data_IF_180242267092
#
_entry.id   IF_180242267092
#
_cell.length_a   1.000
_cell.length_b   1.000
_cell.length_c   1.000
_cell.angle_alpha   90.00
_cell.angle_beta   90.00
_cell.angle_gamma   90.00
#
_symmetry.space_group_name_H-M   'P 1'
#
loop_
_entity.id
_entity.type
_entity.pdbx_description
1 polymer ?
#
# COMPACT_ATOMS: atom_id res chain seq x y z
N UNK A 1 -36.94 38.89 -44.18
CA UNK A 1 -37.01 38.27 -43.30
C UNK A 1 -36.02 38.26 -42.15
N UNK A 2 -36.73 39.03 -40.47
CA UNK A 2 -35.51 39.18 -39.53
C UNK A 2 -34.91 37.64 -38.66
N UNK A 3 -34.32 37.73 -38.09
CA UNK A 3 -34.28 36.22 -37.39
C UNK A 3 -35.08 36.85 -35.80
N UNK A 4 -35.45 35.57 -35.65
CA UNK A 4 -36.16 35.34 -34.23
C UNK A 4 -35.06 35.41 -32.77
N UNK A 5 -35.35 36.77 -32.27
CA UNK A 5 -35.03 37.42 -30.99
C UNK A 5 -34.98 36.48 -29.88
N UNK A 6 -34.37 35.22 -29.80
CA UNK A 6 -34.29 34.32 -28.00
C UNK A 6 -34.09 35.45 -27.00
N UNK A 7 -35.42 35.53 -26.27
CA UNK A 7 -34.88 35.90 -25.08
C UNK A 7 -33.85 35.24 -24.42
N UNK A 8 -32.50 35.68 -23.88
CA UNK A 8 -32.04 35.28 -22.94
C UNK A 8 -32.46 34.90 -21.74
N UNK A 9 -32.51 34.28 -21.14
CA UNK A 9 -33.06 33.94 -19.92
C UNK A 9 -32.67 34.72 -19.19
N UNK A 10 -33.48 35.56 -18.17
CA UNK A 10 -33.49 36.02 -16.68
C UNK A 10 -32.90 35.32 -15.82
N UNK A 11 -31.30 35.09 -15.56
CA UNK A 11 -30.97 34.75 -14.80
C UNK A 11 -30.83 35.62 -13.22
N UNK A 12 -31.91 35.22 -12.44
CA UNK A 12 -32.08 36.11 -11.12
C UNK A 12 -30.97 36.35 -10.26
N UNK A 13 -30.93 37.35 -9.47
CA UNK A 13 -29.47 37.58 -8.15
C UNK A 13 -29.55 36.26 -7.70
N UNK A 14 -30.93 35.52 -7.19
CA UNK A 14 -30.94 34.28 -7.05
C UNK A 14 -30.35 33.18 -7.30
N UNK A 15 -30.77 33.25 -8.58
CA UNK A 15 -29.85 31.69 -9.26
C UNK A 15 -28.21 31.93 -9.40
N UNK A 16 -27.93 33.91 -9.44
CA UNK A 16 -26.41 33.42 -9.57
C UNK A 16 -26.32 33.04 -8.18
N UNK A 17 -26.37 33.61 -6.87
CA UNK A 17 -26.11 33.49 -6.02
C UNK A 17 -26.18 32.37 -5.41
N UNK A 18 -27.49 31.44 -5.88
CA UNK A 18 -27.66 29.49 -6.03
C UNK A 18 -26.20 28.56 -7.08
N UNK A 19 -26.10 29.58 -7.69
CA UNK A 19 -24.68 29.18 -8.29
C UNK A 19 -23.79 29.24 -8.09
N UNK A 20 -23.37 29.99 -7.44
CA UNK A 20 -22.12 31.04 -6.49
C UNK A 20 -21.91 30.17 -5.55
N UNK A 21 -23.05 30.20 -4.34
CA UNK A 21 -22.84 29.00 -3.35
C UNK A 21 -22.54 27.79 -3.75
N UNK A 22 -23.53 27.15 -4.60
CA UNK A 22 -22.90 25.84 -5.12
C UNK A 22 -21.82 25.58 -6.39
N UNK A 23 -21.03 26.80 -6.59
CA UNK A 23 -19.65 26.79 -7.12
C UNK A 23 -18.65 26.83 -6.02
N UNK A 24 -18.99 27.55 -4.73
CA UNK A 24 -18.23 27.71 -3.72
C UNK A 24 -18.47 25.98 -2.84
N UNK A 25 -19.30 25.38 -2.61
CA UNK A 25 -19.04 24.18 -1.92
C UNK A 25 -19.17 23.21 -2.76
N UNK A 26 -19.20 23.13 -3.83
CA UNK A 26 -18.38 22.34 -5.12
C UNK A 26 -17.09 22.46 -5.27
N UNK A 27 -16.12 23.92 -5.26
CA UNK A 27 -14.99 24.18 -5.01
C UNK A 27 -14.23 23.84 -3.84
N UNK A 28 -15.09 23.81 -2.83
CA UNK A 28 -14.35 23.63 -1.71
C UNK A 28 -13.83 21.70 -1.45
N UNK A 29 -12.94 21.94 -2.14
CA UNK A 29 -12.49 20.23 -2.03
C UNK A 29 -11.83 20.51 -0.19
N UNK A 30 -12.65 19.92 0.82
CA UNK A 30 -11.75 19.62 1.84
C UNK A 30 -10.37 18.71 1.40
N UNK A 31 -9.41 18.76 2.15
CA UNK A 31 -8.24 18.03 2.13
C UNK A 31 -9.26 16.42 2.48
N UNK A 32 -10.18 15.99 3.00
CA UNK A 32 -10.60 14.71 2.83
C UNK A 32 -11.61 14.48 2.01
N UNK A 33 -11.51 14.83 0.89
CA UNK A 33 -12.39 14.69 -0.51
C UNK A 33 -14.12 14.07 -0.13
N UNK A 34 -14.42 14.41 0.70
CA UNK A 34 -16.03 14.16 1.93
C UNK A 34 -16.75 13.56 0.40
N UNK A 35 -17.00 14.11 -0.70
CA UNK A 35 -17.87 14.13 -1.77
C UNK A 35 -17.38 12.92 -2.55
N UNK A 36 -16.33 12.74 -2.65
CA UNK A 36 -15.53 11.51 -3.74
C UNK A 36 -15.60 10.78 -2.46
N UNK A 37 -15.03 10.61 -1.31
CA UNK A 37 -15.17 9.78 -0.27
C UNK A 37 -16.75 8.60 -0.82
N UNK A 38 -17.51 9.65 -0.58
CA UNK A 38 -19.32 9.68 -0.23
C UNK A 38 -19.71 8.24 -1.46
N UNK A 39 -18.96 8.52 -2.94
CA UNK A 39 -19.08 8.49 -3.84
C UNK A 39 -18.40 7.45 -3.36
N UNK A 40 -17.25 6.97 -3.51
CA UNK A 40 -16.22 5.83 -3.38
C UNK A 40 -16.76 4.68 -2.84
N UNK A 41 -17.49 4.98 -1.63
CA UNK A 41 -17.98 3.89 -0.73
C UNK A 41 -19.23 3.84 -0.45
N UNK A 42 -20.45 4.68 -1.84
CA UNK A 42 -21.86 4.16 -2.10
C UNK A 42 -21.48 2.96 -3.20
N UNK A 43 -20.75 2.73 -3.69
CA UNK A 43 -20.30 1.47 -4.90
C UNK A 43 -20.43 0.28 -4.29
N UNK A 44 -19.75 0.25 -3.14
CA UNK A 44 -19.83 -0.93 -2.01
C UNK A 44 -20.99 -1.31 -0.97
N UNK A 45 -21.33 0.30 -0.23
CA UNK A 45 -21.98 0.33 1.26
C UNK A 45 -23.39 0.63 0.66
N UNK A 46 -24.10 0.00 1.21
CA UNK A 46 -25.91 0.28 1.43
C UNK A 46 -25.96 1.32 1.89
N UNK A 47 -24.73 1.46 3.07
CA UNK A 47 -25.61 2.80 3.71
C UNK A 47 -24.02 3.81 3.51
N UNK A 48 -23.83 4.64 2.71
CA UNK A 48 -22.55 5.14 2.61
C UNK A 48 -21.99 6.23 3.98
N UNK A 49 -22.85 7.16 4.53
CA UNK A 49 -23.31 7.66 5.82
C UNK A 49 -22.67 7.32 6.67
N UNK A 50 -23.15 6.08 6.74
CA UNK A 50 -23.03 4.74 8.23
C UNK A 50 -21.60 4.58 8.16
N UNK A 51 -20.98 4.04 6.53
CA UNK A 51 -19.62 3.65 6.05
C UNK A 51 -18.63 5.15 6.60
N UNK A 52 -18.98 6.26 6.01
CA UNK A 52 -18.13 7.76 6.40
C UNK A 52 -17.96 7.53 7.79
N UNK A 53 -19.35 7.49 8.72
CA UNK A 53 -19.32 7.81 10.25
C UNK A 53 -17.97 6.81 10.49
N UNK A 54 -18.24 5.44 10.33
CA UNK A 54 -17.29 4.42 10.93
C UNK A 54 -15.88 5.02 10.50
N UNK A 55 -15.43 5.53 9.44
CA UNK A 55 -14.24 5.73 8.68
C UNK A 55 -14.04 7.24 10.04
N UNK A 56 -14.72 7.88 10.62
CA UNK A 56 -14.43 9.13 11.56
C UNK A 56 -14.06 8.35 13.02
N UNK A 57 -15.09 7.72 13.20
CA UNK A 57 -14.95 7.13 14.49
C UNK A 57 -13.83 6.38 14.75
N UNK A 58 -12.95 6.98 15.95
CA UNK A 58 -11.64 6.06 16.53
C UNK A 58 -11.20 5.31 17.39
N UNK A 59 -12.91 4.20 17.15
CA UNK A 59 -13.35 2.91 18.01
C UNK A 59 -12.44 2.07 17.40
N UNK A 60 -11.80 0.58 18.37
CA UNK A 60 -11.07 1.42 19.68
C UNK A 60 -9.94 2.61 19.71
N UNK A 61 -9.59 2.18 18.56
CA UNK A 61 -8.19 3.21 17.84
C UNK A 61 -8.44 3.88 16.97
N UNK A 62 -7.51 4.87 16.95
CA UNK A 62 -7.55 5.82 15.67
C UNK A 62 -7.15 4.76 14.15
N UNK A 63 -6.39 3.95 14.03
CA UNK A 63 -5.00 2.97 13.14
C UNK A 63 -6.27 1.90 13.00
N UNK A 64 -6.39 1.23 11.69
CA UNK A 64 -6.86 0.21 11.95
C UNK A 64 -6.25 -0.87 12.42
N UNK A 65 -6.90 -1.76 13.03
CA UNK A 65 -5.82 -2.67 13.35
C UNK A 65 -5.47 -3.92 12.51
N UNK A 66 -4.52 -4.41 12.81
CA UNK A 66 -3.95 -5.19 11.78
C UNK A 66 -5.19 -6.45 11.50
N UNK A 67 -5.57 -6.77 10.74
CA UNK A 67 -6.51 -8.09 10.24
C UNK A 67 -5.67 -9.31 10.79
N UNK A 68 -6.39 -10.36 11.21
CA UNK A 68 -5.90 -11.82 11.77
C UNK A 68 -5.00 -12.13 10.59
N UNK A 69 -3.42 -12.12 11.24
CA UNK A 69 -2.70 -13.13 10.15
C UNK A 69 -3.35 -14.49 10.02
N UNK A 70 -2.94 -15.00 8.21
CA UNK A 70 -3.34 -15.98 8.17
C UNK A 70 -2.24 -16.97 8.17
N UNK A 71 -2.23 -17.72 8.62
CA UNK A 71 -1.03 -19.07 8.85
C UNK A 71 -0.52 -19.55 7.45
N UNK A 72 0.82 -18.95 7.35
CA UNK A 72 1.45 -19.27 6.08
C UNK A 72 0.80 -20.43 5.15
N UNK A 73 1.09 -21.44 6.20
CA UNK A 73 0.30 -22.84 5.12
C UNK A 73 -1.09 -22.92 4.40
N UNK A 74 -2.00 -21.96 5.25
CA UNK A 74 -3.20 -21.80 4.76
C UNK A 74 -3.59 -20.87 3.74
N UNK A 75 -2.00 -20.10 3.32
CA UNK A 75 -2.64 -18.63 2.56
C UNK A 75 -0.97 -19.35 1.24
N UNK A 76 -0.46 -20.60 1.50
CA UNK A 76 0.77 -20.64 0.57
C UNK A 76 -0.35 -21.57 -0.81
N UNK A 77 -0.06 -20.80 -2.18
CA UNK A 77 -0.32 -21.34 -3.13
C UNK A 77 -2.00 -20.92 -3.68
N UNK A 78 -2.73 -20.32 -2.27
CA UNK A 78 -3.93 -20.12 -2.27
C UNK A 78 -4.22 -18.62 -2.74
N UNK A 79 -4.18 -18.46 -4.27
CA UNK A 79 -4.69 -17.09 -4.76
C UNK A 79 -5.81 -16.67 -4.63
N UNK A 80 -7.25 -17.61 -4.77
CA UNK A 80 -8.35 -17.27 -4.21
C UNK A 80 -8.31 -16.54 -2.92
N UNK A 81 -7.71 -17.25 -2.23
CA UNK A 81 -8.08 -16.90 -0.70
C UNK A 81 -7.50 -15.72 -0.85
N UNK A 82 -6.41 -15.33 -0.71
CA UNK A 82 -5.76 -14.00 -1.42
C UNK A 82 -6.98 -12.72 -1.75
N UNK A 83 -7.20 -13.13 -2.87
CA UNK A 83 -8.30 -12.25 -3.76
C UNK A 83 -9.51 -11.71 -3.10
N UNK A 84 -10.07 -13.15 -2.43
CA UNK A 84 -11.46 -12.71 -1.51
C UNK A 84 -11.16 -12.25 -0.50
N UNK A 85 -9.79 -11.68 0.72
CA UNK A 85 -9.23 -10.61 1.35
C UNK A 85 -9.25 -9.47 0.74
N UNK A 86 -8.19 -9.64 -0.31
CA UNK A 86 -8.03 -7.76 -0.87
C UNK A 86 -10.23 -7.63 -1.30
N UNK A 87 -10.44 -8.09 -1.54
CA UNK A 87 -12.13 -7.77 -1.89
C UNK A 87 -12.74 -8.12 -0.92
N UNK A 88 -12.62 -8.26 0.07
CA UNK A 88 -13.29 -7.56 1.40
C UNK A 88 -13.41 -6.73 2.28
N UNK A 89 -11.85 -6.27 1.68
CA UNK A 89 -11.31 -5.44 2.49
C UNK A 89 -11.31 -4.26 1.22
N UNK A 90 -12.01 -4.45 0.11
CA UNK A 90 -12.64 -3.43 -1.02
C UNK A 90 -10.91 -2.41 -1.14
N UNK A 91 -10.11 -3.11 -1.08
CA UNK A 91 -8.30 -2.40 -0.91
C UNK A 91 -7.98 -1.09 -1.75
N UNK A 92 -8.59 -1.86 -2.98
CA UNK A 92 -8.32 -0.64 -4.36
C UNK A 92 -9.19 0.40 -4.29
N UNK A 93 -10.64 0.59 -3.65
CA UNK A 93 -11.28 1.91 -3.39
C UNK A 93 -10.70 2.43 -2.40
N UNK A 94 -10.55 1.81 -1.68
CA UNK A 94 -10.33 2.49 -0.19
C UNK A 94 -9.25 2.79 -0.19
N UNK A 95 -8.14 2.75 -1.00
CA UNK A 95 -6.88 3.54 -1.00
C UNK A 95 -6.75 4.84 -1.81
N UNK A 96 -7.76 5.23 -1.93
CA UNK A 96 -8.21 6.01 -2.55
C UNK A 96 -9.08 7.20 -1.80
N UNK A 97 -9.98 6.51 -0.56
CA UNK A 97 -10.13 7.62 0.33
C UNK A 97 -9.32 8.04 1.32
N UNK A 98 -9.02 9.39 1.44
CA UNK A 98 -8.09 10.44 2.41
C UNK A 98 -8.20 9.65 3.83
N UNK A 99 -9.13 9.46 4.72
CA UNK A 99 -9.83 9.23 5.46
C UNK A 99 -9.43 7.76 6.22
N UNK A 100 -9.22 7.17 5.15
CA UNK A 100 -8.83 5.81 5.27
C UNK A 100 -7.58 5.21 5.47
N UNK A 101 -6.71 6.26 4.37
CA UNK A 101 -5.40 6.26 4.19
C UNK A 101 -4.84 7.02 5.58
N UNK A 102 -5.63 7.75 6.10
CA UNK A 102 -4.80 8.28 7.24
C UNK A 102 -4.84 7.48 9.15
N UNK A 103 -5.70 6.57 8.91
CA UNK A 103 -5.88 5.52 9.77
C UNK A 103 -5.07 4.09 9.39
N UNK A 104 -4.98 4.03 8.07
CA UNK A 104 -4.06 3.17 7.67
C UNK A 104 -2.35 3.24 8.19
N UNK A 105 -1.49 2.17 8.36
CA UNK A 105 -0.30 2.01 8.64
C UNK A 105 0.37 1.10 8.19
N UNK A 106 2.02 1.67 8.24
CA UNK A 106 2.94 0.55 7.74
C UNK A 106 2.64 -1.13 8.02
N UNK A 107 3.21 -1.26 9.10
CA UNK A 107 2.23 -2.13 9.15
C UNK A 107 1.64 -3.36 8.65
N UNK A 108 0.27 -2.82 8.39
CA UNK A 108 -1.00 -3.20 7.83
C UNK A 108 -0.38 -3.63 6.35
N UNK A 109 0.30 -2.25 5.70
CA UNK A 109 0.47 -2.46 4.22
C UNK A 109 1.59 -3.65 4.32
N UNK A 110 2.69 -3.68 5.42
CA UNK A 110 3.57 -4.76 5.42
C UNK A 110 3.17 -6.58 5.16
N UNK A 111 2.28 -6.27 5.94
CA UNK A 111 1.39 -8.29 5.84
C UNK A 111 0.89 -8.11 5.06
N UNK A 112 -0.08 -6.85 3.85
CA UNK A 112 -0.87 -7.00 2.64
C UNK A 112 0.26 -7.42 1.92
N UNK A 113 1.73 -7.08 1.99
CA UNK A 113 3.02 -7.42 1.01
C UNK A 113 3.01 -8.87 1.39
N UNK A 114 3.02 -9.46 2.82
CA UNK A 114 3.85 -10.67 2.83
C UNK A 114 2.32 -11.66 2.28
N UNK A 115 0.97 -11.27 2.58
CA UNK A 115 0.24 -12.05 2.41
C UNK A 115 0.06 -12.08 0.40
N UNK A 116 0.09 -10.98 -0.29
CA UNK A 116 0.46 -11.59 -1.43
C UNK A 116 2.01 -12.40 -2.14
N UNK A 117 2.95 -12.22 -1.05
CA UNK A 117 4.47 -12.99 -1.82
C UNK A 117 4.22 -14.44 -1.22
N UNK A 118 3.10 -14.89 0.16
CA UNK A 118 3.13 -15.89 0.54
C UNK A 118 2.27 -16.59 -0.21
N UNK A 119 1.38 -16.01 -0.92
CA UNK A 119 0.55 -16.57 -1.92
C UNK A 119 0.60 -16.76 -3.39
N UNK A 120 2.03 -16.03 -3.31
CA UNK A 120 2.91 -16.36 -4.83
C UNK A 120 2.29 -15.66 -5.71
N UNK A 121 1.39 -14.73 -5.46
CA UNK A 121 0.98 -13.91 -5.92
C UNK A 121 2.01 -12.12 -6.40
N UNK A 122 2.55 -12.27 -7.44
CA UNK A 122 3.30 -11.79 -7.60
C UNK A 122 3.22 -10.37 -8.39
N UNK A 123 1.83 -9.91 -8.70
CA UNK A 123 1.16 -8.91 -9.32
C UNK A 123 0.50 -8.08 -8.58
N UNK A 124 0.10 -8.46 -7.14
CA UNK A 124 -0.25 -7.84 -5.84
C UNK A 124 0.64 -7.00 -5.33
N UNK A 125 2.11 -7.35 -5.18
CA UNK A 125 3.43 -6.50 -4.29
C UNK A 125 3.16 -5.51 -4.94
N UNK A 126 3.43 -5.09 -6.44
CA UNK A 126 3.72 -3.69 -6.42
C UNK A 126 2.87 -2.99 -6.43
N UNK A 127 1.64 -3.18 -6.61
CA UNK A 127 0.34 -2.05 -6.27
C UNK A 127 0.58 -1.62 -4.59
N UNK A 128 0.88 -2.69 -3.90
CA UNK A 128 1.10 -2.40 -2.33
C UNK A 128 2.11 -1.57 -1.96
N UNK A 129 3.56 -1.83 -2.30
CA UNK A 129 4.73 -1.19 -2.35
C UNK A 129 4.89 0.15 -3.09
N UNK A 130 3.82 0.17 -4.24
CA UNK A 130 3.32 1.67 -4.63
C UNK A 130 2.75 2.71 -4.01
N UNK A 131 1.92 2.12 -3.11
CA UNK A 131 1.32 2.62 -2.48
C UNK A 131 1.51 3.18 -0.92
N UNK A 132 2.39 1.85 -0.17
CA UNK A 132 3.50 2.78 0.76
C UNK A 132 4.94 3.50 0.41
N UNK A 133 5.17 3.85 -0.79
CA UNK A 133 5.59 4.93 -1.06
C UNK A 133 4.86 6.06 -1.57
N UNK A 134 4.23 5.97 -2.10
CA UNK A 134 3.71 7.69 -1.51
C UNK A 134 2.77 7.91 -0.19
N UNK A 135 2.53 7.07 0.85
CA UNK A 135 2.48 7.85 2.04
C UNK A 135 3.76 8.78 2.30
N UNK A 136 3.70 9.76 2.06
CA UNK A 136 4.77 10.71 2.36
C UNK A 136 5.38 11.39 3.67
N UNK A 137 4.35 10.63 4.82
CA UNK A 137 4.09 10.74 6.42
C UNK A 137 5.43 10.30 6.83
N UNK A 138 5.92 10.82 7.95
CA UNK A 138 6.99 10.59 8.52
C UNK A 138 7.06 9.38 9.33
N UNK A 139 5.73 8.56 9.95
CA UNK A 139 5.23 7.57 10.38
C UNK A 139 5.37 6.58 9.42
N UNK A 140 5.30 6.73 7.76
CA UNK A 140 5.46 5.84 7.00
C UNK A 140 6.95 5.37 6.35
N UNK A 141 7.84 6.14 7.05
CA UNK A 141 9.43 6.04 6.55
C UNK A 141 9.89 4.53 6.61
N UNK A 142 10.74 4.40 5.92
CA UNK A 142 10.95 2.54 6.24
C UNK A 142 11.56 2.42 7.44
N UNK A 143 12.16 3.02 8.54
CA UNK A 143 12.97 3.40 9.43
C UNK A 143 12.23 3.39 10.57
N UNK A 144 10.52 3.92 10.24
CA UNK A 144 10.11 4.21 11.13
C UNK A 144 8.79 3.33 11.51
N UNK A 145 8.54 1.82 10.24
CA UNK A 145 7.75 0.75 11.12
C UNK A 145 8.39 0.46 12.23
N UNK A 146 7.22 0.22 13.07
CA UNK A 146 7.08 -0.32 14.20
C UNK A 146 7.17 -1.79 14.64
N UNK A 147 7.95 -2.35 15.09
CA UNK A 147 8.25 -4.02 15.31
C UNK A 147 6.74 -4.48 15.44
N UNK A 148 6.55 -5.30 14.90
CA UNK A 148 5.25 -6.49 14.57
C UNK A 148 5.10 -7.54 15.91
N UNK A 149 6.58 -7.48 16.43
CA UNK A 149 6.85 -8.41 17.33
C UNK A 149 6.08 -9.88 17.01
N UNK A 150 5.96 -10.27 15.63
CA UNK A 150 5.28 -11.80 15.45
C UNK A 150 4.90 -13.00 15.61
N UNK A 151 4.32 -13.68 16.22
CA UNK A 151 4.60 -14.55 16.90
C UNK A 151 5.18 -16.00 16.02
N UNK A 152 4.86 -16.26 14.96
CA UNK A 152 4.88 -17.05 13.94
C UNK A 152 6.32 -16.61 13.66
N UNK A 153 7.51 -17.15 13.72
CA UNK A 153 8.34 -17.42 12.93
C UNK A 153 9.24 -16.66 11.76
N UNK A 154 8.28 -17.82 10.93
CA UNK A 154 8.28 -17.65 10.08
C UNK A 154 8.00 -16.54 8.88
N UNK A 155 6.54 -16.10 9.18
CA UNK A 155 5.97 -14.51 8.38
C UNK A 155 6.72 -13.82 9.20
N UNK A 156 7.34 -14.00 10.62
CA UNK A 156 8.18 -12.62 11.21
C UNK A 156 9.52 -12.24 10.24
N UNK A 157 10.18 -13.79 9.86
CA UNK A 157 11.61 -13.60 9.01
C UNK A 157 10.92 -12.61 7.82
N UNK A 158 9.60 -13.59 7.15
CA UNK A 158 9.34 -12.60 5.86
C UNK A 158 9.05 -10.92 5.56
N UNK A 159 8.87 -10.68 6.90
CA UNK A 159 7.96 -9.27 7.27
C UNK A 159 9.51 -8.90 7.42
N UNK A 160 10.38 -9.23 8.41
CA UNK A 160 11.84 -8.36 8.17
C UNK A 160 12.21 -8.65 6.83
N UNK A 161 12.51 -9.05 6.25
CA UNK A 161 12.90 -9.24 4.81
C UNK A 161 12.08 -8.45 3.90
N UNK A 162 11.07 -8.36 3.56
CA UNK A 162 10.25 -7.10 3.33
C UNK A 162 10.76 -5.54 3.78
N UNK A 163 11.18 -5.71 4.81
CA UNK A 163 10.96 -4.43 5.46
C UNK A 163 12.43 -3.57 5.06
N UNK A 164 13.15 -4.68 5.17
CA UNK A 164 14.51 -4.46 4.70
C UNK A 164 14.54 -4.40 2.75
N UNK A 165 13.82 -4.62 1.88
CA UNK A 165 13.63 -4.62 0.63
C UNK A 165 13.48 -3.72 0.31
N UNK A 166 11.88 -3.39 0.92
CA UNK A 166 11.44 -1.81 1.04
C UNK A 166 12.81 -0.22 0.73
N UNK A 167 13.61 -0.55 1.85
CA UNK A 167 14.39 0.64 1.83
C UNK A 167 15.38 0.72 0.79
N UNK A 168 15.89 -0.86 0.23
CA UNK A 168 16.74 -0.96 -1.25
C UNK A 168 15.63 -0.60 -2.12
N UNK A 169 14.51 -0.75 -2.55
CA UNK A 169 13.52 -0.81 -3.84
C UNK A 169 13.05 1.20 -3.54
N UNK A 170 13.60 1.27 -2.42
CA UNK A 170 12.97 2.89 -2.03
C UNK A 170 14.05 3.68 -2.38
N UNK A 171 15.13 3.61 -2.38
CA UNK A 171 16.57 3.63 -2.37
C UNK A 171 16.88 3.87 -4.16
N UNK A 172 16.59 3.02 -4.79
CA UNK A 172 16.30 2.81 -6.04
C UNK A 172 15.94 3.72 -6.49
N UNK A 173 13.98 4.18 -5.72
CA UNK A 173 13.46 4.69 -6.45
C UNK A 173 13.95 6.33 -6.43
N UNK A 174 14.56 6.40 -5.40
CA UNK A 174 15.47 7.89 -4.53
C UNK A 174 16.47 8.41 -5.69
N UNK A 175 17.27 7.43 -5.72
CA UNK A 175 18.41 7.47 -7.15
C UNK A 175 18.07 7.88 -8.52
N UNK A 176 16.33 7.32 -8.97
CA UNK A 176 15.74 7.66 -10.74
C UNK A 176 15.18 9.29 -10.46
N UNK A 177 15.19 9.99 -8.99
CA UNK A 177 14.64 11.30 -9.17
C UNK A 177 12.95 11.32 -8.37
N UNK A 178 12.78 10.26 -8.07
CA UNK A 178 11.66 9.98 -7.91
C UNK A 178 11.53 10.38 -6.44
N UNK A 179 10.26 10.72 -5.83
CA UNK A 179 9.92 11.48 -4.55
C UNK A 179 8.72 10.99 -3.89
N UNK A 180 8.44 10.30 -2.44
CA UNK A 180 7.42 10.22 -2.00
C UNK A 180 5.96 11.05 -2.20
N UNK A 181 6.25 12.59 -2.35
CA UNK A 181 5.13 13.56 -2.92
C UNK A 181 5.33 13.22 -4.72
N UNK A 182 4.73 12.99 -5.21
CA UNK A 182 4.42 13.02 -6.64
C UNK A 182 4.73 14.19 -7.19
N UNK A 183 4.47 15.05 -6.50
CA UNK A 183 4.52 16.40 -6.82
C UNK A 183 5.98 17.60 -6.94
N UNK A 184 6.72 16.80 -6.44
CA UNK A 184 8.08 16.81 -5.70
C UNK A 184 9.25 15.58 -6.99
N UNK A 185 8.56 15.26 -7.95
CA UNK A 185 9.38 14.40 -8.96
C UNK A 185 10.36 15.38 -9.17
N UNK A 186 11.71 14.61 -9.70
CA UNK A 186 12.72 15.41 -10.11
C UNK A 186 13.23 14.53 -11.46
N UNK A 187 12.59 15.49 -12.47
CA UNK A 187 12.95 14.98 -13.63
C UNK A 187 14.27 14.95 -14.72
N UNK A 188 15.14 14.58 -15.19
CA UNK A 188 16.27 14.98 -15.99
C UNK A 188 15.45 15.62 -17.38
N UNK A 189 16.41 16.46 -17.96
CA UNK A 189 15.95 17.08 -18.88
C UNK A 189 17.14 16.56 -19.71
N UNK A 190 18.15 15.88 -19.38
CA UNK A 190 19.64 15.15 -20.17
C UNK A 190 19.93 14.09 -19.74
N UNK A 191 20.58 13.37 -20.63
CA UNK A 191 20.82 11.91 -19.70
C UNK A 191 22.32 12.17 -18.68
N UNK A 192 22.66 13.26 -18.82
CA UNK A 192 24.15 13.65 -18.31
C UNK A 192 23.68 14.54 -16.67
N UNK A 193 22.08 15.07 -16.57
CA UNK A 193 22.03 15.79 -15.65
C UNK A 193 21.99 15.06 -14.04
N UNK A 194 22.68 15.46 -13.45
CA UNK A 194 23.22 15.07 -12.07
C UNK A 194 22.04 15.31 -11.01
N UNK A 195 21.53 14.00 -10.55
CA UNK A 195 19.97 14.24 -9.68
C UNK A 195 20.58 14.91 -8.32
N UNK A 196 19.79 16.28 -7.28
CA UNK A 196 20.67 15.87 -6.08
C UNK A 196 21.05 15.17 -5.57
N UNK A 197 21.33 15.07 -4.69
CA UNK A 197 21.37 14.16 -3.32
C UNK A 197 20.37 13.92 -2.39
N UNK A 198 19.87 12.95 -1.85
CA UNK A 198 18.65 12.22 -1.07
C UNK A 198 18.69 11.85 0.07
N UNK A 199 18.62 11.92 1.32
CA UNK A 199 18.28 11.42 2.07
C UNK A 199 18.09 9.39 2.10
N UNK A 200 18.72 9.00 1.90
CA UNK A 200 18.35 7.20 1.72
C UNK A 200 17.71 6.93 3.03
N UNK A 201 16.52 6.03 2.58
CA UNK A 201 16.18 5.36 3.60
C UNK A 201 16.59 3.67 3.74
N UNK A 202 16.45 3.50 5.49
CA UNK A 202 17.16 2.69 6.26
C UNK A 202 16.26 1.41 6.76
N UNK A 203 16.65 0.22 6.66
CA UNK A 203 15.84 -0.56 7.15
C UNK A 203 15.36 0.10 8.71
N UNK A 204 14.24 -0.54 9.20
CA UNK A 204 13.67 -1.10 10.55
C UNK A 204 14.82 -1.70 11.32
N UNK A 205 15.73 -0.85 12.51
CA UNK A 205 16.67 -1.87 13.16
C UNK A 205 15.99 -3.06 13.80
N UNK A 206 14.73 -3.12 13.92
CA UNK A 206 14.18 -4.50 14.47
C UNK A 206 14.56 -5.43 13.12
N UNK A 207 13.97 -5.27 11.92
CA UNK A 207 14.15 -6.14 10.85
C UNK A 207 15.68 -6.84 11.00
N UNK A 208 16.89 -6.23 11.04
CA UNK A 208 17.98 -6.37 10.78
C UNK A 208 18.29 -7.78 12.04
N UNK A 209 17.50 -7.51 13.01
CA UNK A 209 17.76 -8.63 14.40
C UNK A 209 17.12 -9.70 14.26
N UNK A 210 16.21 -9.96 13.40
CA UNK A 210 15.40 -11.22 12.88
C UNK A 210 16.54 -11.95 12.82
N UNK A 211 16.42 -13.28 13.08
CA UNK A 211 17.13 -14.21 12.82
C UNK A 211 16.58 -14.98 11.17
N UNK A 212 17.47 -15.83 10.77
CA UNK A 212 17.22 -17.09 10.38
C UNK A 212 16.13 -18.06 11.00
N UNK A 213 15.03 -18.25 10.89
CA UNK A 213 13.65 -19.29 11.14
C UNK A 213 14.23 -20.92 11.05
N UNK A 214 13.99 -21.60 11.78
CA UNK A 214 14.74 -23.12 11.84
C UNK A 214 13.87 -23.57 10.69
N UNK A 215 14.58 -24.15 9.97
CA UNK A 215 13.79 -24.98 8.74
C UNK A 215 12.81 -25.79 9.27
N UNK A 216 13.09 -26.59 10.20
CA UNK A 216 12.41 -27.57 11.26
C UNK A 216 10.90 -27.02 10.97
N UNK A 217 10.41 -26.14 11.40
CA UNK A 217 9.39 -25.17 11.11
C UNK A 217 8.47 -25.98 10.16
N UNK A 218 9.08 -25.77 8.94
CA UNK A 218 8.67 -26.08 7.48
C UNK A 218 8.66 -27.27 7.31
N UNK A 219 9.16 -28.04 7.60
CA UNK A 219 9.53 -29.60 7.17
C UNK A 219 8.45 -30.52 6.78
N UNK A 220 7.63 -30.17 7.01
CA UNK A 220 6.56 -30.57 7.00
C UNK A 220 5.34 -30.33 5.77
N UNK A 221 5.97 -29.25 5.37
CA UNK A 221 5.68 -28.38 4.02
C UNK A 221 5.38 -29.73 2.77
N UNK A 222 4.93 -29.54 1.82
CA UNK A 222 5.00 -29.98 0.18
C UNK A 222 6.31 -29.62 -0.10
N UNK A 223 6.69 -30.73 -0.71
CA UNK A 223 8.16 -30.39 -1.66
C UNK A 223 8.61 -29.46 -2.71
N UNK A 224 7.15 -29.01 -3.41
CA UNK A 224 7.05 -27.98 -4.47
C UNK A 224 7.12 -26.69 -3.52
N UNK A 225 7.59 -26.47 -2.00
CA UNK A 225 7.17 -25.66 -1.31
C UNK A 225 9.01 -25.02 -0.35
N UNK A 226 9.21 -26.53 -0.62
CA UNK A 226 10.85 -26.45 -0.33
C UNK A 226 12.15 -26.54 -1.47
N UNK A 227 13.12 -25.92 -1.53
CA UNK A 227 14.29 -26.10 -2.30
C UNK A 227 15.11 -27.56 -1.56
N UNK A 228 16.01 -28.72 -2.48
CA UNK A 228 16.74 -29.12 -1.79
C UNK A 228 17.54 -29.26 -0.31
N UNK A 229 17.64 -27.58 0.04
CA UNK A 229 18.23 -27.56 1.31
C UNK A 229 16.85 -27.51 2.66
N UNK A 230 16.10 -27.08 2.27
CA UNK A 230 15.05 -27.13 3.15
C UNK A 230 14.42 -25.88 2.78
N UNK A 231 14.77 -25.32 2.18
CA UNK A 231 14.81 -23.45 2.47
C UNK A 231 12.98 -23.01 2.00
N UNK A 232 12.31 -22.41 2.28
CA UNK A 232 11.24 -21.74 1.92
C UNK A 232 10.85 -21.53 0.92
N UNK A 233 10.63 -22.15 -0.52
CA UNK A 233 10.60 -20.93 -2.37
C UNK A 233 9.30 -20.13 -2.05
N UNK A 234 9.40 -19.55 -1.81
CA UNK A 234 7.93 -18.15 -2.32
C UNK A 234 8.27 -18.40 -4.19
N UNK A 235 9.45 -18.04 -5.05
CA UNK A 235 9.33 -18.02 -6.33
C UNK A 235 10.54 -19.19 -6.73
N UNK A 236 10.72 -19.60 -7.52
CA UNK A 236 11.38 -20.80 -7.64
C UNK A 236 12.83 -19.99 -8.54
N UNK A 237 13.89 -19.94 -8.60
CA UNK A 237 14.93 -19.59 -8.72
C UNK A 237 15.44 -18.06 -8.22
N UNK A 238 15.20 -18.17 -7.00
CA UNK A 238 14.96 -16.49 -6.00
C UNK A 238 16.26 -16.96 -6.02
N UNK A 239 16.63 -15.18 -6.12
CA UNK A 239 18.70 -15.09 -6.15
C UNK A 239 18.77 -13.62 -4.62
N UNK A 240 17.52 -13.20 -4.12
CA UNK A 240 17.71 -11.97 -3.39
C UNK A 240 18.57 -12.49 -1.61
N UNK A 241 19.54 -12.04 -1.88
CA UNK A 241 20.71 -12.31 -0.64
C UNK A 241 19.53 -11.75 1.47
N UNK A 242 19.03 -11.12 0.78
CA UNK A 242 18.20 -10.66 2.29
C UNK A 242 17.18 -11.69 2.57
N UNK A 243 16.62 -12.49 1.37
CA UNK A 243 15.67 -13.55 1.64
C UNK A 243 16.81 -14.71 2.29
N UNK A 244 17.46 -15.38 1.40
CA UNK A 244 18.08 -16.61 1.31
C UNK A 244 19.01 -16.24 3.31
N UNK A 245 19.52 -14.94 3.48
CA UNK A 245 20.11 -14.91 5.17
C UNK A 245 18.69 -15.77 6.20
N UNK A 246 17.54 -15.34 5.73
CA UNK A 246 16.54 -15.91 6.66
C UNK A 246 15.90 -17.03 5.95
N UNK A 247 16.37 -18.00 5.25
CA UNK A 247 16.21 -19.30 4.44
C UNK A 247 14.99 -19.72 3.73
N UNK A 248 15.15 -18.43 2.93
CA UNK A 248 13.49 -17.82 1.98
C UNK A 248 14.63 -17.99 0.25
N UNK A 249 13.70 -18.61 -0.50
CA UNK A 249 14.01 -18.25 -1.81
C UNK A 249 12.91 -17.90 -2.66
N UNK A 250 13.44 -16.23 -2.89
CA UNK A 250 12.72 -15.53 -3.60
C UNK A 250 13.22 -14.33 -5.00
N UNK A 251 12.61 -13.57 -5.33
CA UNK A 251 13.04 -12.49 -6.24
C UNK A 251 12.02 -11.40 -6.00
N UNK A 252 12.62 -10.17 -5.72
CA UNK A 252 12.20 -8.94 -5.29
C UNK A 252 12.00 -7.92 -6.57
N UNK A 253 12.27 -8.18 -7.99
CA UNK A 253 11.98 -7.59 -8.79
C UNK A 253 10.65 -6.48 -8.60
N UNK A 254 9.34 -7.39 -8.11
CA UNK A 254 7.99 -6.63 -7.86
C UNK A 254 7.72 -5.20 -6.98
N UNK A 255 9.17 -5.29 -6.30
CA UNK A 255 9.84 -4.04 -5.28
C UNK A 255 10.09 -2.90 -6.14
N UNK A 256 10.76 -3.06 -7.04
CA UNK A 256 11.31 -2.19 -8.14
C UNK A 256 10.35 -1.99 -10.00
N UNK A 257 9.34 -1.54 -9.18
CA UNK A 257 8.00 -1.25 -10.34
C UNK A 257 8.20 0.39 -10.01
N UNK A 258 7.51 1.39 -10.89
CA UNK A 258 8.02 2.75 -11.07
C UNK A 258 6.40 2.73 -11.74
#
# INVERSE_FOLDING_TARGET
MAPPKHSRPRITRWIRFRMRLHRLICTFETPLCLRGTLIRLSHRNKYPFLALLRLVLPLPTWHLPIPDPVPLRTILNNTPLLVSRMTAADLTNMRSIPLWRARDTPVRSLYRIYEAMAARECNAIGPEVEYFWYQARTSWAVRSIPDPCDPDPVRYAILACIAEELAKAFNWRLSLGMRRDKRKHIYRKTVDDILPPYTAETAPTWAKNVPAFDVKLIADFPDDMLDPLGRLVLEAGGTSLIFAERNIVTNTGHFYTI
#
